data_IF_287725413561
#
_entry.id   IF_287725413561
#
_cell.length_a   1.000
_cell.length_b   1.000
_cell.length_c   1.000
_cell.angle_alpha   90.00
_cell.angle_beta   90.00
_cell.angle_gamma   90.00
#
_symmetry.space_group_name_H-M   'P 1'
#
loop_
_entity.id
_entity.type
_entity.pdbx_description
1 polymer ?
#
# COMPACT_ATOMS: atom_id res chain seq x y z
N UNK A 1 35.11 68.18 -37.97
CA UNK A 1 35.78 66.72 -37.61
C UNK A 1 36.33 66.80 -36.55
N UNK A 2 36.66 67.22 -35.41
CA UNK A 2 37.02 66.91 -34.08
C UNK A 2 35.69 66.60 -33.47
N UNK A 3 34.87 67.66 -33.30
CA UNK A 3 33.38 67.68 -32.60
C UNK A 3 32.56 66.58 -33.58
N UNK A 4 32.61 66.09 -34.76
CA UNK A 4 31.60 65.04 -35.65
C UNK A 4 32.36 63.46 -34.86
N UNK A 5 33.50 63.50 -34.76
CA UNK A 5 34.44 62.41 -34.06
C UNK A 5 33.50 62.05 -32.43
N UNK A 6 33.97 63.32 -31.84
CA UNK A 6 33.36 63.20 -30.47
C UNK A 6 32.07 62.80 -30.28
N UNK A 7 31.05 63.40 -30.95
CA UNK A 7 29.36 63.11 -31.24
C UNK A 7 29.45 62.24 -31.52
N UNK A 8 30.36 61.75 -32.18
CA UNK A 8 29.83 59.87 -32.94
C UNK A 8 30.46 58.93 -31.65
N UNK A 9 31.31 59.11 -30.71
CA UNK A 9 31.72 58.48 -30.15
C UNK A 9 30.74 58.26 -28.77
N UNK A 10 30.69 59.68 -28.60
CA UNK A 10 29.42 59.58 -27.20
C UNK A 10 28.22 59.43 -27.72
N UNK A 11 27.68 59.18 -29.36
CA UNK A 11 26.54 58.77 -29.21
C UNK A 11 25.93 57.85 -28.44
N UNK A 12 24.75 57.19 -28.79
CA UNK A 12 24.18 56.22 -27.90
C UNK A 12 24.04 55.00 -28.61
N UNK A 13 24.45 54.60 -30.10
CA UNK A 13 24.36 53.52 -30.95
C UNK A 13 26.31 52.96 -30.29
N UNK A 14 27.00 53.61 -29.95
CA UNK A 14 28.54 53.75 -30.17
C UNK A 14 28.75 53.23 -28.18
N UNK A 15 28.06 53.69 -27.78
CA UNK A 15 28.11 53.76 -26.15
C UNK A 15 27.19 52.96 -25.72
N UNK A 16 26.30 51.99 -26.20
CA UNK A 16 25.32 51.19 -26.28
C UNK A 16 24.29 51.17 -24.72
N UNK A 17 23.96 52.64 -24.91
CA UNK A 17 23.27 52.96 -23.85
C UNK A 17 22.06 51.83 -23.42
N UNK A 18 21.66 51.46 -22.05
CA UNK A 18 20.67 50.59 -21.89
C UNK A 18 19.35 50.98 -21.58
N UNK A 19 19.74 52.51 -20.92
CA UNK A 19 18.00 53.43 -21.22
C UNK A 19 17.09 53.36 -22.84
N UNK A 20 17.69 53.28 -23.51
CA UNK A 20 16.63 53.49 -24.78
C UNK A 20 16.03 51.65 -25.14
N UNK A 21 15.65 50.64 -24.21
CA UNK A 21 15.55 49.45 -24.24
C UNK A 21 13.56 50.44 -23.29
N UNK A 22 13.72 51.11 -22.92
CA UNK A 22 12.92 51.72 -22.11
C UNK A 22 11.60 52.34 -23.23
N UNK A 23 10.23 51.73 -23.03
CA UNK A 23 9.24 52.37 -23.97
C UNK A 23 8.40 53.68 -23.16
N UNK A 24 8.25 54.32 -24.34
CA UNK A 24 7.33 55.59 -24.02
C UNK A 24 5.83 55.22 -23.94
N UNK A 25 5.38 54.26 -24.29
CA UNK A 25 4.22 53.26 -23.80
C UNK A 25 4.08 53.16 -22.38
N UNK A 26 4.80 53.14 -21.41
CA UNK A 26 4.67 52.61 -20.27
C UNK A 26 6.22 52.15 -19.81
N UNK A 27 6.28 51.91 -18.52
CA UNK A 27 7.87 51.44 -17.52
C UNK A 27 8.01 50.20 -18.21
N UNK A 28 6.71 49.03 -17.92
CA UNK A 28 6.51 47.55 -18.01
C UNK A 28 6.79 47.11 -18.98
N UNK A 29 6.96 48.07 -20.02
CA UNK A 29 7.17 48.31 -21.68
C UNK A 29 8.65 47.91 -21.87
N UNK A 30 8.99 46.77 -22.89
CA UNK A 30 10.28 47.08 -23.28
C UNK A 30 10.51 47.51 -24.67
N UNK A 31 11.12 48.31 -25.25
CA UNK A 31 11.04 48.30 -26.78
C UNK A 31 12.34 46.98 -27.66
N UNK A 32 11.55 45.93 -27.95
CA UNK A 32 12.35 44.88 -28.52
C UNK A 32 13.57 45.49 -29.35
N UNK A 33 13.29 46.12 -30.18
CA UNK A 33 14.49 46.68 -31.06
C UNK A 33 15.76 47.48 -30.51
N UNK A 34 15.38 47.62 -29.25
CA UNK A 34 16.37 48.18 -28.42
C UNK A 34 16.99 47.42 -27.34
N UNK A 35 16.39 45.98 -26.86
CA UNK A 35 16.77 45.40 -26.39
C UNK A 35 18.06 44.53 -26.40
N UNK A 36 18.87 44.62 -25.47
CA UNK A 36 20.19 44.19 -25.12
C UNK A 36 20.70 43.29 -23.98
N UNK A 37 19.67 42.42 -23.34
CA UNK A 37 19.60 41.82 -22.56
C UNK A 37 18.76 42.21 -21.48
N UNK A 38 19.08 41.14 -19.85
CA UNK A 38 19.45 41.55 -18.75
C UNK A 38 20.24 42.59 -18.13
N UNK A 39 19.56 43.35 -17.26
CA UNK A 39 20.56 43.99 -15.80
C UNK A 39 21.16 42.83 -15.74
N UNK A 40 22.22 43.47 -14.69
CA UNK A 40 23.21 42.70 -13.74
C UNK A 40 22.24 42.24 -12.88
N UNK A 41 21.37 43.45 -12.27
CA UNK A 41 20.20 43.37 -10.89
C UNK A 41 19.91 42.37 -11.56
N UNK A 42 18.47 42.17 -12.88
CA UNK A 42 17.53 40.80 -12.71
C UNK A 42 18.27 39.91 -12.53
N UNK A 43 19.15 40.01 -13.31
CA UNK A 43 19.91 38.34 -13.26
C UNK A 43 20.48 38.20 -12.17
N UNK A 44 21.03 39.03 -10.80
CA UNK A 44 21.16 38.73 -9.55
C UNK A 44 20.13 38.21 -9.22
N UNK A 45 18.72 38.47 -9.04
CA UNK A 45 17.38 38.24 -8.67
C UNK A 45 17.23 37.07 -8.96
N UNK A 46 17.70 36.73 -10.04
CA UNK A 46 17.10 35.14 -10.61
C UNK A 46 18.09 34.41 -10.39
N UNK A 47 19.59 34.29 -10.07
CA UNK A 47 20.39 33.74 -9.02
C UNK A 47 20.17 33.31 -8.03
N UNK A 48 19.90 34.38 -7.16
CA UNK A 48 19.22 34.57 -5.43
C UNK A 48 17.32 33.68 -5.46
N UNK A 49 16.63 33.94 -6.42
CA UNK A 49 15.60 32.74 -6.74
C UNK A 49 15.74 31.30 -6.96
N UNK A 50 17.04 30.81 -7.93
CA UNK A 50 17.15 29.85 -8.35
C UNK A 50 17.63 29.42 -6.85
N UNK A 51 18.63 30.03 -6.06
CA UNK A 51 19.32 29.67 -5.20
C UNK A 51 18.09 28.90 -3.90
N UNK A 52 17.56 29.61 -3.93
CA UNK A 52 16.54 29.64 -2.83
C UNK A 52 15.35 28.49 -3.12
N UNK A 53 15.18 28.24 -4.36
CA UNK A 53 14.53 26.77 -5.12
C UNK A 53 15.08 25.91 -5.09
N UNK A 54 16.64 25.79 -4.90
CA UNK A 54 17.08 24.89 -4.50
C UNK A 54 17.52 24.08 -3.16
N UNK A 55 17.37 25.21 -2.42
CA UNK A 55 17.53 24.77 -1.27
C UNK A 55 15.63 24.42 -0.65
N UNK A 56 14.56 25.03 -1.15
CA UNK A 56 13.44 24.24 -1.17
C UNK A 56 13.14 23.18 -1.62
N UNK A 57 13.77 23.09 -2.62
CA UNK A 57 13.57 21.46 -3.38
C UNK A 57 14.90 20.47 -2.36
N UNK A 58 15.90 20.63 -1.55
CA UNK A 58 16.45 19.89 -0.99
C UNK A 58 15.91 19.39 0.21
N UNK A 59 14.85 20.83 0.75
CA UNK A 59 14.13 20.56 2.21
C UNK A 59 12.88 19.54 2.26
N UNK A 60 12.41 19.57 0.95
CA UNK A 60 10.87 18.47 -0.05
C UNK A 60 11.56 17.04 0.28
N UNK A 61 12.53 17.02 -0.62
CA UNK A 61 13.21 15.82 -0.63
C UNK A 61 14.03 15.08 0.47
N UNK A 62 14.38 15.46 1.64
CA UNK A 62 14.40 15.29 2.90
C UNK A 62 13.40 14.88 3.84
N UNK A 63 11.95 15.65 3.43
CA UNK A 63 11.22 15.46 4.15
C UNK A 63 9.99 13.86 3.25
N UNK A 64 10.00 14.00 2.16
CA UNK A 64 9.84 12.82 1.22
C UNK A 64 10.50 11.33 1.93
N UNK A 65 11.84 11.70 2.16
CA UNK A 65 12.63 10.55 2.09
C UNK A 65 12.24 10.22 3.65
N UNK A 66 12.01 11.24 4.51
CA UNK A 66 11.44 11.14 5.94
C UNK A 66 10.17 9.71 6.30
N UNK A 67 9.00 10.33 5.18
CA UNK A 67 7.57 10.23 5.12
C UNK A 67 7.88 8.07 4.67
N UNK A 68 8.78 8.19 3.74
CA UNK A 68 8.80 7.03 2.45
C UNK A 68 9.65 5.98 3.71
N UNK A 69 10.22 6.63 4.41
CA UNK A 69 11.02 5.53 5.22
C UNK A 69 9.84 5.31 6.74
N UNK A 70 8.97 6.30 7.09
CA UNK A 70 7.93 6.17 8.24
C UNK A 70 7.07 5.06 7.71
N UNK A 71 6.68 5.51 6.33
CA UNK A 71 5.57 4.10 5.68
C UNK A 71 6.52 2.78 5.72
N UNK A 72 7.56 2.77 5.37
CA UNK A 72 8.31 1.42 5.53
C UNK A 72 8.01 0.70 6.17
N UNK A 73 8.63 1.46 7.87
CA UNK A 73 8.50 1.31 8.80
C UNK A 73 6.99 0.65 9.83
N UNK A 74 6.40 1.10 9.11
CA UNK A 74 4.79 1.28 9.48
C UNK A 74 3.85 -0.32 8.76
N UNK A 75 4.75 -0.22 7.57
CA UNK A 75 4.06 -1.11 6.62
C UNK A 75 4.90 -2.20 7.12
N UNK A 76 5.83 -2.68 7.21
CA UNK A 76 6.67 -3.67 8.13
C UNK A 76 6.03 -4.21 9.82
N UNK A 77 5.79 -3.42 10.39
CA UNK A 77 4.85 -3.56 11.80
C UNK A 77 3.79 -4.06 11.35
N UNK A 78 2.81 -3.41 10.34
CA UNK A 78 1.66 -4.08 10.02
C UNK A 78 1.85 -5.56 9.58
N UNK A 79 2.65 -5.66 8.59
CA UNK A 79 3.26 -6.91 8.06
C UNK A 79 3.39 -7.92 9.23
N UNK A 80 4.28 -7.72 10.06
CA UNK A 80 4.58 -8.62 11.13
C UNK A 80 3.62 -8.74 12.22
N UNK A 81 2.51 -7.81 12.26
CA UNK A 81 1.65 -8.27 13.14
C UNK A 81 0.26 -9.15 12.63
N UNK A 82 0.28 -9.01 11.42
CA UNK A 82 -0.61 -9.71 10.67
C UNK A 82 -0.09 -11.02 10.82
N UNK A 83 1.19 -11.79 10.53
CA UNK A 83 1.80 -12.62 10.21
C UNK A 83 1.70 -13.59 12.16
N UNK A 84 1.47 -12.62 12.63
CA UNK A 84 1.59 -12.83 14.35
C UNK A 84 0.15 -13.62 14.88
N UNK A 85 -1.12 -12.93 13.86
CA UNK A 85 -2.49 -13.31 14.31
C UNK A 85 -2.67 -14.49 13.48
N UNK A 86 -2.47 -14.43 12.14
CA UNK A 86 -2.38 -15.59 11.39
C UNK A 86 -2.01 -17.17 11.93
N UNK A 87 -0.87 -16.59 12.31
CA UNK A 87 -0.09 -17.86 13.26
C UNK A 87 -1.33 -18.21 14.65
N UNK A 88 -1.53 -17.49 15.19
CA UNK A 88 -2.44 -17.48 16.17
C UNK A 88 -4.05 -18.46 15.81
N UNK A 89 -4.11 -17.70 14.65
CA UNK A 89 -5.56 -18.32 14.24
C UNK A 89 -5.42 -19.77 13.90
N UNK A 90 -4.24 -19.95 13.15
CA UNK A 90 -3.66 -21.77 12.58
C UNK A 90 -3.38 -22.28 14.20
N UNK A 91 -3.08 -22.06 15.11
CA UNK A 91 -3.03 -22.86 16.13
C UNK A 91 -4.73 -22.93 16.66
N UNK A 92 -5.44 -22.04 16.73
CA UNK A 92 -7.03 -22.42 16.98
C UNK A 92 -7.49 -23.38 16.36
N UNK A 93 -7.61 -23.18 14.99
CA UNK A 93 -8.46 -24.22 14.62
C UNK A 93 -7.71 -25.22 14.00
N UNK A 94 -6.15 -25.44 14.48
CA UNK A 94 -5.78 -27.05 14.84
C UNK A 94 -6.58 -27.56 16.05
N UNK A 95 -6.41 -27.01 16.85
CA UNK A 95 -7.05 -27.34 18.30
C UNK A 95 -8.53 -27.77 17.96
N UNK A 96 -9.46 -26.66 17.05
CA UNK A 96 -10.73 -27.58 16.91
C UNK A 96 -10.55 -28.77 16.20
N UNK A 97 -9.94 -28.73 15.05
CA UNK A 97 -9.29 -29.56 14.12
C UNK A 97 -9.33 -31.19 15.58
N UNK A 98 -8.81 -30.89 16.23
CA UNK A 98 -8.26 -32.08 17.34
C UNK A 98 -9.07 -32.47 18.14
N UNK A 99 -10.60 -31.53 18.61
CA UNK A 99 -11.25 -31.20 19.59
C UNK A 99 -12.27 -31.97 18.32
N UNK A 100 -12.41 -32.19 17.08
CA UNK A 100 -13.71 -32.33 16.60
C UNK A 100 -13.14 -34.13 16.10
N UNK A 101 -12.29 -34.19 15.71
CA UNK A 101 -11.75 -35.41 15.56
C UNK A 101 -11.51 -36.61 16.38
N UNK A 102 -11.36 -36.08 18.06
CA UNK A 102 -11.53 -37.03 19.33
C UNK A 102 -13.13 -37.23 19.18
N UNK A 103 -14.30 -36.33 19.24
CA UNK A 103 -15.56 -36.86 19.17
C UNK A 103 -16.16 -37.42 17.94
N UNK A 104 -15.14 -37.27 17.04
CA UNK A 104 -15.61 -38.25 15.95
C UNK A 104 -15.21 -39.57 15.83
N UNK A 105 -14.31 -40.03 16.70
CA UNK A 105 -13.81 -41.11 17.47
C UNK A 105 -14.16 -41.46 17.92
N UNK A 106 -15.05 -41.24 19.27
CA UNK A 106 -15.62 -41.16 20.36
C UNK A 106 -16.99 -41.64 19.61
N UNK A 107 -18.22 -40.86 18.93
CA UNK A 107 -19.11 -41.50 18.51
C UNK A 107 -18.94 -42.76 17.00
N UNK A 108 -18.12 -42.73 16.33
CA UNK A 108 -17.60 -43.98 15.94
C UNK A 108 -17.31 -45.38 16.82
N UNK A 109 -16.61 -45.28 17.76
CA UNK A 109 -17.12 -46.36 18.94
C UNK A 109 -18.19 -46.51 19.37
N UNK A 110 -19.32 -45.68 20.00
CA UNK A 110 -20.80 -45.52 19.82
C UNK A 110 -21.09 -46.42 19.29
N UNK A 111 -21.31 -45.96 17.56
CA UNK A 111 -21.99 -46.05 16.64
C UNK A 111 -21.86 -47.75 16.21
N UNK A 112 -20.47 -48.30 16.24
CA UNK A 112 -20.22 -49.46 16.53
C UNK A 112 -20.45 -50.45 17.33
N UNK A 113 -20.57 -49.75 18.62
CA UNK A 113 -21.25 -50.81 19.57
C UNK A 113 -22.81 -50.74 19.21
N UNK A 114 -23.08 -49.49 19.21
CA UNK A 114 -24.70 -49.63 18.84
C UNK A 114 -25.21 -50.67 17.57
N UNK A 115 -24.35 -51.18 16.68
CA UNK A 115 -24.18 -52.12 15.46
C UNK A 115 -24.02 -53.32 16.01
N UNK A 116 -23.20 -53.62 16.72
CA UNK A 116 -22.96 -54.79 17.17
C UNK A 116 -24.08 -55.63 17.87
N UNK A 117 -24.46 -54.65 19.12
CA UNK A 117 -25.81 -54.84 20.00
C UNK A 117 -26.96 -54.98 19.20
N UNK A 118 -27.31 -54.55 17.77
CA UNK A 118 -28.52 -54.35 17.44
C UNK A 118 -28.20 -55.95 16.36
N UNK A 119 -27.27 -56.27 16.08
CA UNK A 119 -26.86 -57.30 15.25
C UNK A 119 -27.41 -58.47 15.98
N UNK A 120 -26.39 -58.31 16.99
CA UNK A 120 -25.98 -60.05 18.08
C UNK A 120 -27.13 -59.95 18.96
N UNK A 121 -28.28 -58.97 19.22
CA UNK A 121 -29.17 -58.89 20.33
C UNK A 121 -30.67 -59.13 19.70
N UNK A 122 -30.77 -57.73 18.80
CA UNK A 122 -32.26 -57.31 18.77
C UNK A 122 -32.27 -58.81 16.72
N UNK A 123 -31.36 -58.60 16.34
CA UNK A 123 -31.73 -59.48 14.69
C UNK A 123 -31.26 -61.24 14.95
N UNK A 124 -30.65 -61.13 15.89
CA UNK A 124 -30.73 -62.58 16.12
C UNK A 124 -32.30 -63.51 16.92
N UNK A 125 -33.33 -63.96 15.48
CA UNK A 125 -34.17 -64.63 16.38
C UNK A 125 -34.01 -65.79 16.77
N UNK A 126 -34.15 -65.96 18.15
CA UNK A 126 -34.03 -67.25 18.82
C UNK A 126 -35.32 -67.86 19.03
N UNK A 127 -36.04 -68.88 18.86
CA UNK A 127 -37.45 -69.30 19.06
C UNK A 127 -37.46 -69.46 20.48
N UNK A 128 -38.64 -69.11 21.22
CA UNK A 128 -39.14 -69.39 22.64
C UNK A 128 -39.03 -71.04 22.87
N UNK A 129 -39.36 -71.20 24.35
CA UNK A 129 -39.71 -72.37 24.28
C UNK A 129 -41.04 -72.69 24.16
N UNK A 130 -41.76 -71.69 24.10
CA UNK A 130 -43.36 -72.21 23.61
C UNK A 130 -43.59 -72.60 22.28
N UNK A 131 -42.49 -71.99 21.48
CA UNK A 131 -42.52 -72.19 19.95
C UNK A 131 -42.50 -74.19 19.65
N UNK A 132 -41.47 -74.51 20.86
CA UNK A 132 -41.14 -75.62 20.29
C UNK A 132 -42.55 -76.62 21.38
N UNK A 133 -42.93 -76.20 21.87
CA UNK A 133 -44.50 -76.81 22.78
C UNK A 133 -45.20 -77.22 21.87
N UNK A 134 -45.63 -76.43 20.93
CA UNK A 134 -47.02 -76.06 19.71
C UNK A 134 -46.59 -77.72 18.89
N UNK A 135 -45.73 -78.42 18.51
CA UNK A 135 -44.94 -79.67 18.71
C UNK A 135 -45.86 -80.96 19.35
N UNK A 136 -45.92 -81.88 18.91
CA UNK A 136 -46.84 -82.92 19.19
C UNK A 136 -47.53 -83.10 20.30
N UNK A 137 -49.01 -82.17 20.34
CA UNK A 137 -49.33 -81.79 21.97
C UNK A 137 -50.67 -82.69 21.13
N UNK A 138 -51.00 -82.92 19.86
CA UNK A 138 -52.30 -83.88 19.42
C UNK A 138 -51.73 -85.14 18.86
N UNK A 139 -51.87 -86.62 19.43
CA UNK A 139 -52.27 -87.65 18.70
C UNK A 139 -53.46 -87.81 17.87
N UNK A 140 -53.11 -88.43 16.33
CA UNK A 140 -53.71 -88.30 15.01
C UNK A 140 -54.69 -89.24 15.31
#
# INVERSE_FOLDING_TARGET
QQAEIYNAITSDFLTENPNLRASNLGPNRINGAFYKGMTDAEREEIRQYNLRKIEENKIRQQEEAKREADWLALSSEIARSVSLKDREIMKKQKEIEREVRNQNRILDCERKRQQEYLDKVVYTNTPTAAYFEQFNTTTR
#
